data_IF_591889062128
#
_entry.id   IF_591889062128
#
_cell.length_a   1.000
_cell.length_b   1.000
_cell.length_c   1.000
_cell.angle_alpha   90.00
_cell.angle_beta   90.00
_cell.angle_gamma   90.00
#
_symmetry.space_group_name_H-M   'P 1'
#
loop_
_entity.id
_entity.type
_entity.pdbx_description
1 polymer ?
#
# COMPACT_ATOMS: atom_id res chain seq x y z
N UNK A 1 15.21 4.12 -1.68
CA UNK A 1 15.07 3.31 -0.13
C UNK A 1 14.77 4.75 0.85
N UNK A 2 13.65 4.58 1.63
CA UNK A 2 13.20 4.87 3.07
C UNK A 2 13.27 4.10 4.14
N UNK A 3 14.44 3.79 5.02
CA UNK A 3 14.52 3.09 5.87
C UNK A 3 13.82 3.65 6.72
N UNK A 4 12.28 3.44 6.91
CA UNK A 4 11.43 3.15 7.92
C UNK A 4 12.37 2.63 9.51
N UNK A 5 12.69 3.85 10.60
CA UNK A 5 13.22 3.50 11.36
C UNK A 5 13.03 2.35 12.39
N UNK A 6 12.91 1.37 11.69
CA UNK A 6 12.42 -0.50 12.14
C UNK A 6 13.28 0.08 13.84
N UNK A 7 11.82 0.15 15.16
CA UNK A 7 11.93 -0.10 16.16
C UNK A 7 12.87 -1.52 16.53
N UNK A 8 13.90 -1.59 17.51
CA UNK A 8 14.33 -2.77 17.41
C UNK A 8 13.32 -3.85 17.92
N UNK A 9 13.79 -4.79 17.82
CA UNK A 9 12.77 -5.89 17.99
C UNK A 9 12.34 -6.00 19.98
N UNK A 10 13.82 -6.08 20.17
CA UNK A 10 14.05 -5.81 21.92
C UNK A 10 12.75 -4.72 22.40
N UNK A 11 12.18 -3.69 21.91
CA UNK A 11 11.68 -2.69 22.28
C UNK A 11 9.83 -2.87 21.76
N UNK A 12 9.82 -3.94 21.18
CA UNK A 12 8.68 -3.98 20.53
C UNK A 12 7.78 -5.26 21.75
N UNK A 13 6.40 -5.13 21.55
CA UNK A 13 5.25 -5.56 22.26
C UNK A 13 5.25 -7.35 22.23
N UNK A 14 5.36 -8.33 22.49
CA UNK A 14 4.92 -9.46 22.23
C UNK A 14 3.86 -9.72 22.11
N UNK A 15 3.00 -9.94 21.11
CA UNK A 15 1.12 -10.06 21.51
C UNK A 15 1.50 -11.92 20.39
N UNK A 16 0.40 -12.72 21.42
CA UNK A 16 -0.10 -13.88 20.54
C UNK A 16 -1.11 -13.32 19.65
N UNK A 17 -1.23 -14.57 18.46
CA UNK A 17 -2.13 -13.98 17.11
C UNK A 17 -2.96 -15.44 17.38
N UNK A 18 -3.69 -16.33 17.36
CA UNK A 18 -4.03 -17.63 16.81
C UNK A 18 -4.59 -17.46 15.18
N UNK A 19 -3.58 -18.52 14.26
CA UNK A 19 -3.54 -18.64 12.83
C UNK A 19 -4.23 -19.71 12.51
N UNK A 20 -5.26 -20.20 11.71
CA UNK A 20 -5.20 -21.07 11.42
C UNK A 20 -3.88 -21.89 10.34
N UNK A 21 -3.55 -23.03 10.66
CA UNK A 21 -2.25 -24.09 9.84
C UNK A 21 -1.64 -23.51 8.54
N UNK A 22 -2.79 -23.98 7.69
CA UNK A 22 -2.46 -23.24 6.24
C UNK A 22 -2.04 -22.19 5.96
N UNK A 23 -3.02 -21.24 6.38
CA UNK A 23 -2.86 -19.85 6.70
C UNK A 23 -1.20 -19.53 6.75
N UNK A 24 -0.96 -19.92 8.04
CA UNK A 24 0.66 -19.85 8.53
C UNK A 24 1.51 -20.50 7.66
N UNK A 25 1.51 -21.43 6.73
CA UNK A 25 2.05 -22.39 6.02
C UNK A 25 2.18 -21.31 4.78
N UNK A 26 1.08 -20.61 4.20
CA UNK A 26 1.25 -20.04 3.03
C UNK A 26 2.15 -18.82 3.52
N UNK A 27 2.13 -18.32 4.43
CA UNK A 27 2.43 -16.56 4.66
C UNK A 27 3.96 -17.09 5.15
N UNK A 28 4.96 -17.83 5.64
CA UNK A 28 5.84 -18.58 5.76
C UNK A 28 6.60 -18.85 4.34
N UNK A 29 5.80 -19.14 3.50
CA UNK A 29 6.32 -19.54 2.14
C UNK A 29 6.42 -18.21 1.30
N UNK A 30 5.37 -17.55 1.36
CA UNK A 30 5.61 -15.95 0.97
C UNK A 30 6.80 -15.34 1.48
N UNK A 31 6.83 -15.08 2.55
CA UNK A 31 7.94 -14.25 3.43
C UNK A 31 9.92 -14.61 3.04
N UNK A 32 9.46 -15.89 2.73
CA UNK A 32 10.82 -16.67 1.95
C UNK A 32 12.27 -15.69 3.27
N UNK A 33 13.36 -14.82 2.30
CA UNK A 33 14.24 -14.76 3.02
C UNK A 33 13.41 -13.57 3.68
N UNK A 34 12.80 -12.59 3.58
CA UNK A 34 12.24 -11.43 4.78
C UNK A 34 11.94 -12.04 6.15
N UNK A 35 11.48 -13.04 6.66
CA UNK A 35 11.40 -13.53 7.38
C UNK A 35 9.94 -13.52 7.78
N UNK A 36 9.22 -14.46 8.61
CA UNK A 36 7.91 -14.84 8.83
C UNK A 36 7.17 -13.58 9.91
N UNK A 37 7.70 -13.27 10.44
CA UNK A 37 7.52 -12.17 11.95
C UNK A 37 7.53 -10.70 11.18
N UNK A 38 8.79 -10.61 9.84
CA UNK A 38 8.84 -9.14 9.66
C UNK A 38 7.17 -9.31 8.07
N UNK A 39 7.14 -10.49 7.92
CA UNK A 39 5.96 -10.38 7.14
C UNK A 39 4.68 -9.86 7.65
N UNK A 40 4.48 -10.68 8.77
CA UNK A 40 3.25 -10.50 9.37
C UNK A 40 3.23 -9.31 9.94
N UNK A 41 3.99 -8.24 10.42
CA UNK A 41 4.12 -7.39 11.02
C UNK A 41 3.73 -6.07 9.54
N UNK A 42 4.59 -6.76 8.38
CA UNK A 42 4.24 -5.39 7.28
C UNK A 42 2.93 -5.47 6.96
N UNK A 43 2.32 -6.51 7.04
CA UNK A 43 0.59 -7.00 6.38
C UNK A 43 -0.14 -5.99 7.71
N UNK A 44 -0.09 -6.17 9.26
CA UNK A 44 -0.71 -5.92 9.88
C UNK A 44 -0.33 -4.21 10.33
N UNK A 45 0.45 -3.62 9.46
CA UNK A 45 0.61 -2.25 9.44
C UNK A 45 0.10 -1.88 8.25
N UNK A 46 0.21 -2.34 7.07
CA UNK A 46 -0.46 -2.03 5.82
C UNK A 46 -2.19 -1.99 5.88
N UNK A 47 -2.76 -3.13 6.63
CA UNK A 47 -4.21 -3.03 7.28
C UNK A 47 -4.39 -1.62 7.85
N UNK A 48 -3.52 -1.86 9.13
CA UNK A 48 -4.36 -0.46 10.02
C UNK A 48 -3.96 0.83 9.12
N UNK A 49 -3.42 0.95 8.39
CA UNK A 49 -2.81 2.02 7.22
C UNK A 49 -3.77 2.12 6.35
N UNK A 50 -5.10 1.27 6.03
CA UNK A 50 -5.11 1.16 5.61
C UNK A 50 -6.73 1.74 6.07
N UNK A 51 -7.04 1.30 7.53
CA UNK A 51 -8.34 1.70 7.46
C UNK A 51 -8.50 2.61 8.83
N UNK A 52 -7.17 3.46 8.39
CA UNK A 52 -6.82 4.54 9.79
C UNK A 52 -7.07 5.95 8.83
N UNK A 53 -7.38 6.02 7.48
CA UNK A 53 -7.28 7.04 6.41
C UNK A 53 -5.67 7.31 6.40
N UNK A 54 -4.93 6.98 7.04
CA UNK A 54 -3.50 7.87 6.94
C UNK A 54 -3.02 7.15 5.95
N UNK A 55 -3.42 6.11 5.02
CA UNK A 55 -2.97 5.43 4.25
C UNK A 55 -2.27 6.37 3.09
N UNK A 56 -0.45 6.51 3.19
CA UNK A 56 0.33 6.70 2.19
C UNK A 56 0.69 5.72 1.69
N UNK A 57 0.11 4.79 0.68
CA UNK A 57 0.71 3.84 -0.03
C UNK A 57 1.98 4.71 -0.83
N UNK A 58 3.49 4.06 -0.01
CA UNK A 58 4.40 5.21 -1.16
C UNK A 58 4.67 4.05 -3.06
N UNK A 59 3.73 4.55 -3.32
CA UNK A 59 3.64 4.28 -4.82
C UNK A 59 4.97 5.32 -5.19
N UNK A 60 5.55 4.31 -6.27
CA UNK A 60 6.41 5.49 -6.94
C UNK A 60 5.92 5.64 -8.29
N UNK A 61 6.30 6.49 -8.95
CA UNK A 61 6.33 7.04 -10.44
C UNK A 61 6.59 5.24 -11.18
N UNK A 62 7.38 4.90 -10.61
CA UNK A 62 7.62 3.61 -11.31
C UNK A 62 6.92 2.25 -10.81
N UNK A 63 6.05 2.38 -10.35
CA UNK A 63 4.74 1.20 -9.86
C UNK A 63 4.27 1.26 -10.97
N UNK A 64 3.58 2.44 -11.38
CA UNK A 64 3.07 2.52 -12.09
C UNK A 64 3.27 2.42 -13.84
N UNK A 65 2.46 0.48 -14.38
CA UNK A 65 2.51 0.16 -15.46
C UNK A 65 1.64 0.85 -16.56
N UNK A 66 1.04 1.56 -16.60
CA UNK A 66 -0.07 1.83 -17.26
C UNK A 66 -0.95 2.77 -16.58
N UNK A 67 -1.45 4.03 -17.38
CA UNK A 67 -2.73 4.90 -17.16
C UNK A 67 -3.50 4.82 -18.17
N UNK A 68 -4.99 5.36 -17.47
CA UNK A 68 -5.63 5.45 -18.55
C UNK A 68 -6.65 6.70 -18.02
N UNK A 69 -7.39 7.92 -18.82
CA UNK A 69 -8.04 8.65 -18.55
C UNK A 69 -9.31 8.19 -17.56
N UNK A 70 -9.79 9.06 -16.74
CA UNK A 70 -11.09 8.62 -16.18
C UNK A 70 -11.76 9.57 -15.19
N UNK A 71 -12.89 9.61 -15.05
CA UNK A 71 -13.52 11.28 -14.26
C UNK A 71 -14.11 10.31 -12.83
N UNK A 72 -13.38 11.26 -11.77
CA UNK A 72 -13.86 10.36 -10.60
C UNK A 72 -15.43 10.61 -10.00
N UNK A 73 -16.17 9.53 -9.72
CA UNK A 73 -17.07 9.70 -9.60
C UNK A 73 -17.91 10.14 -7.56
N UNK A 74 -16.59 9.98 -6.99
CA UNK A 74 -16.63 10.11 -5.99
C UNK A 74 -15.44 11.30 -5.00
N UNK A 75 -15.28 11.39 -3.98
CA UNK A 75 -13.94 12.07 -3.05
C UNK A 75 -12.74 10.62 -3.39
N UNK A 76 -12.29 11.48 -4.31
CA UNK A 76 -10.35 10.04 -4.23
C UNK A 76 -9.22 11.05 -3.57
N UNK A 77 -8.08 9.79 -3.74
CA UNK A 77 -7.36 10.67 -2.95
C UNK A 77 -6.12 10.05 -4.20
N UNK A 78 -5.06 11.05 -4.81
CA UNK A 78 -3.89 10.42 -5.62
C UNK A 78 -2.82 9.88 -4.77
N UNK A 79 -2.80 8.70 -5.09
CA UNK A 79 -1.89 7.74 -4.28
C UNK A 79 -0.12 7.95 -4.46
N UNK A 80 0.32 9.22 -5.58
CA UNK A 80 1.29 9.53 -5.33
C UNK A 80 1.71 10.90 -4.80
N UNK A 81 0.98 11.79 -4.92
CA UNK A 81 0.85 13.16 -4.16
C UNK A 81 -0.02 13.18 -2.84
N UNK A 82 -0.94 11.98 -2.86
CA UNK A 82 -1.69 12.72 -1.66
C UNK A 82 -2.92 14.00 -2.05
N UNK A 83 -3.23 14.27 -2.90
CA UNK A 83 -3.72 15.33 -3.40
C UNK A 83 -5.42 14.44 -3.53
N UNK A 84 -5.98 15.20 -2.94
CA UNK A 84 -7.47 15.33 -3.28
C UNK A 84 -8.06 15.32 -4.33
N UNK A 85 -9.37 14.19 -5.29
CA UNK A 85 -9.53 14.51 -6.38
C UNK A 85 -11.04 14.63 -5.80
N UNK A 86 -11.68 15.61 -6.47
CA UNK A 86 -12.98 15.75 -5.90
C UNK A 86 -13.77 15.06 -6.92
N UNK A 87 -15.33 14.76 -6.79
CA UNK A 87 -16.31 13.97 -7.22
C UNK A 87 -16.29 15.28 -8.76
N UNK A 88 -16.25 14.22 -9.67
CA UNK A 88 -16.56 14.70 -11.19
C UNK A 88 -15.40 15.07 -11.56
N UNK A 89 -13.82 15.29 -10.67
CA UNK A 89 -13.04 16.00 -11.38
C UNK A 89 -12.43 15.30 -12.48
N UNK A 90 -11.47 15.51 -13.79
CA UNK A 90 -10.81 14.16 -14.21
C UNK A 90 -9.82 13.92 -13.56
N UNK A 91 -8.88 12.65 -13.71
CA UNK A 91 -7.83 12.03 -13.13
C UNK A 91 -7.26 11.03 -13.75
N UNK A 92 -6.40 10.12 -13.05
CA UNK A 92 -6.00 9.19 -14.36
C UNK A 92 -6.31 7.86 -13.68
N UNK A 93 -6.93 6.88 -14.05
CA UNK A 93 -6.74 5.51 -13.31
C UNK A 93 -5.61 4.83 -13.41
N UNK A 94 -4.48 4.30 -12.48
CA UNK A 94 -2.89 4.22 -12.45
C UNK A 94 -3.05 2.67 -12.71
N UNK A 95 -2.55 1.69 -13.38
CA UNK A 95 -2.68 -0.04 -13.25
C UNK A 95 -1.13 -0.14 -12.78
N UNK A 96 -1.15 -0.72 -11.47
CA UNK A 96 -0.39 -1.25 -10.74
C UNK A 96 0.90 -2.71 -11.19
N UNK A 97 1.79 -2.50 -10.83
CA UNK A 97 2.92 -3.69 -11.10
C UNK A 97 2.03 -5.26 -10.30
N UNK A 98 1.62 -4.53 -9.59
CA UNK A 98 0.70 -5.74 -8.54
C UNK A 98 -0.40 -5.78 -8.83
N UNK A 99 -1.10 -5.46 -10.27
CA UNK A 99 -2.37 -5.99 -10.79
C UNK A 99 -3.45 -4.83 -9.83
N UNK A 100 -3.25 -3.65 -9.49
CA UNK A 100 -4.53 -2.68 -8.77
C UNK A 100 -4.46 -1.65 -9.32
N UNK A 101 -5.97 -1.05 -9.60
CA UNK A 101 -6.49 -0.36 -9.89
C UNK A 101 -6.32 1.06 -8.91
N UNK A 102 -5.75 2.38 -9.14
CA UNK A 102 -5.36 3.60 -8.07
C UNK A 102 -5.44 4.54 -8.70
N UNK A 103 -5.84 5.51 -8.08
CA UNK A 103 -6.59 7.05 -8.45
C UNK A 103 -5.13 8.06 -8.48
N UNK A 104 -4.93 8.64 -9.62
CA UNK A 104 -3.71 9.80 -9.66
C UNK A 104 -4.52 10.89 -10.42
N UNK A 105 -3.89 11.88 -9.79
CA UNK A 105 -4.22 13.10 -10.48
C UNK A 105 -3.50 13.60 -11.83
N UNK A 106 -3.91 14.42 -12.64
CA UNK A 106 -3.48 14.41 -13.97
C UNK A 106 -1.66 15.00 -13.88
N UNK A 107 -1.37 15.69 -12.85
CA UNK A 107 -0.28 16.30 -12.87
C UNK A 107 1.12 15.52 -12.12
N UNK A 108 0.44 14.19 -11.57
CA UNK A 108 0.99 12.93 -10.80
C UNK A 108 2.05 12.13 -11.80
N UNK A 109 2.05 12.07 -13.44
CA UNK A 109 2.24 11.31 -14.05
C UNK A 109 3.51 12.16 -14.97
N UNK A 110 3.27 13.73 -14.81
CA UNK A 110 3.62 14.34 -15.63
C UNK A 110 5.08 14.99 -14.58
N UNK A 111 6.15 14.65 -15.84
CA UNK A 111 7.74 14.91 -15.07
C UNK A 111 8.23 13.70 -16.56
#
# INVERSE_FOLDING_TARGET
MHTIARTPTTDMEVTSIRLERELKDKLKDIAGNQGYQALIRDILWNYVQQKSGEWKPRFSKTDIRASIAATAQQEERCVLTGQIIQPQQPMLLGFTRNGDMVPLSIESLAG
#
